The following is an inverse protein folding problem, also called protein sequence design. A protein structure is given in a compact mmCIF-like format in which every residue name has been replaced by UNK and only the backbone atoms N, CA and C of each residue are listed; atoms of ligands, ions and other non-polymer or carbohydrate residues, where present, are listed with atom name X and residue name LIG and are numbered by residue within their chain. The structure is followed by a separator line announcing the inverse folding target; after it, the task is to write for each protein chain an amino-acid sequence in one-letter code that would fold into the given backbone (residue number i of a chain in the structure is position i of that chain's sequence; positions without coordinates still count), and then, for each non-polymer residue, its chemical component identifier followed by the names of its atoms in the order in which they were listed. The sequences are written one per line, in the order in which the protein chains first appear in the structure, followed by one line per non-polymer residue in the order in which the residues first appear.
data_IF_850450569563
#
_entry.id   IF_850450569563
#
_cell.length_a   1.000
_cell.length_b   1.000
_cell.length_c   1.000
_cell.angle_alpha   90.00
_cell.angle_beta   90.00
_cell.angle_gamma   90.00
#
_symmetry.space_group_name_H-M   'P 1'
#
loop_
_entity.id
_entity.type
_entity.pdbx_description
1 polymer ?
#
# COMPACT_ATOMS: atom_id res chain seq x y z
N UNK A 1 41.13 -42.01 -23.25
CA UNK A 1 40.22 -43.28 -21.87
C UNK A 1 41.13 -42.38 -21.02
N UNK A 2 41.58 -41.43 -20.73
CA UNK A 2 42.07 -40.22 -19.28
C UNK A 2 41.00 -39.89 -18.43
N UNK A 3 39.70 -39.32 -19.35
CA UNK A 3 38.62 -38.69 -18.15
C UNK A 3 37.83 -39.64 -17.41
N UNK A 4 37.89 -40.81 -18.04
CA UNK A 4 36.82 -42.25 -17.07
C UNK A 4 37.51 -42.25 -15.63
N UNK A 5 39.34 -42.39 -15.93
CA UNK A 5 39.75 -42.50 -14.25
C UNK A 5 40.32 -41.51 -13.89
N UNK A 6 40.05 -40.16 -14.45
CA UNK A 6 40.17 -39.05 -13.19
C UNK A 6 38.88 -38.67 -12.59
N UNK A 7 37.32 -39.35 -13.52
CA UNK A 7 36.79 -38.90 -12.51
C UNK A 7 36.15 -39.98 -11.26
N UNK A 8 36.42 -41.47 -11.90
CA UNK A 8 35.95 -42.52 -10.83
C UNK A 8 37.15 -43.05 -10.42
N UNK A 9 38.16 -43.14 -10.30
CA UNK A 9 39.15 -44.16 -9.61
C UNK A 9 40.02 -43.33 -9.11
N UNK A 10 40.94 -41.96 -9.41
CA UNK A 10 41.65 -41.99 -8.64
C UNK A 10 41.74 -41.11 -7.39
N UNK A 11 40.25 -40.04 -7.79
CA UNK A 11 40.01 -38.83 -7.06
C UNK A 11 39.36 -39.49 -5.57
N UNK A 12 38.49 -40.62 -5.65
CA UNK A 12 38.18 -41.38 -4.40
C UNK A 12 38.79 -42.38 -4.24
N UNK A 13 39.68 -43.22 -4.13
CA UNK A 13 40.55 -43.93 -4.09
C UNK A 13 42.32 -43.49 -3.65
N UNK A 14 42.65 -42.54 -4.01
CA UNK A 14 44.12 -41.96 -3.30
C UNK A 14 44.00 -41.33 -1.96
N UNK A 15 44.92 -41.46 -1.53
CA UNK A 15 45.64 -40.87 0.01
C UNK A 15 44.72 -40.00 0.33
N UNK A 16 44.37 -38.85 -0.51
CA UNK A 16 43.33 -37.74 0.03
C UNK A 16 41.93 -38.06 -0.29
N UNK A 17 41.62 -38.92 -0.17
CA UNK A 17 40.01 -39.70 -0.44
C UNK A 17 39.03 -38.81 0.92
N UNK A 18 39.34 -38.85 1.68
CA UNK A 18 39.01 -38.34 3.03
C UNK A 18 38.34 -36.84 2.60
N UNK A 19 39.48 -35.71 1.91
CA UNK A 19 39.25 -34.62 1.24
C UNK A 19 37.90 -34.44 0.20
N UNK A 20 38.12 -35.38 -0.41
CA UNK A 20 37.27 -35.72 -1.69
C UNK A 20 36.06 -36.06 -1.14
N UNK A 21 35.19 -36.79 -0.01
CA UNK A 21 34.19 -37.60 0.52
C UNK A 21 33.29 -35.99 0.78
N UNK A 22 34.50 -35.25 2.10
CA UNK A 22 34.22 -33.39 2.29
C UNK A 22 33.67 -32.83 1.14
N UNK A 23 33.96 -32.96 -0.14
CA UNK A 23 33.90 -32.29 -0.76
C UNK A 23 32.40 -32.61 -1.34
N UNK A 24 32.37 -34.10 -1.54
CA UNK A 24 31.02 -34.31 -2.30
C UNK A 24 29.67 -33.80 -1.32
N UNK A 25 30.21 -34.45 0.03
CA UNK A 25 28.88 -33.82 1.43
C UNK A 25 28.67 -32.65 0.88
N UNK A 26 29.40 -31.32 0.70
CA UNK A 26 29.40 -30.36 0.74
C UNK A 26 28.38 -30.08 -0.31
N UNK A 27 28.89 -30.37 -1.82
CA UNK A 27 27.92 -30.15 -2.64
C UNK A 27 26.15 -30.64 -2.57
N UNK A 28 26.68 -31.89 -1.95
CA UNK A 28 24.76 -32.54 -1.88
C UNK A 28 24.32 -31.41 -0.82
N UNK A 29 24.69 -30.77 0.40
CA UNK A 29 24.44 -30.01 1.35
C UNK A 29 24.00 -28.74 0.76
N UNK A 30 25.17 -28.28 -0.24
CA UNK A 30 24.62 -27.01 -1.03
C UNK A 30 23.58 -27.02 -2.23
N UNK A 31 23.30 -28.01 -2.59
CA UNK A 31 22.26 -28.82 -3.41
C UNK A 31 20.65 -28.74 -2.51
N UNK A 32 21.00 -29.45 -1.34
CA UNK A 32 19.39 -29.09 -0.37
C UNK A 32 19.34 -27.90 -0.11
N UNK A 33 20.40 -27.22 0.25
CA UNK A 33 20.06 -26.00 0.45
C UNK A 33 18.88 -25.00 -0.76
N UNK A 34 19.59 -25.36 -1.71
CA UNK A 34 19.26 -24.84 -3.01
C UNK A 34 18.03 -24.65 -3.37
N UNK A 35 17.66 -26.11 -3.47
CA UNK A 35 16.20 -27.04 -3.29
C UNK A 35 15.11 -26.20 -2.43
N UNK A 36 15.81 -26.00 -0.81
CA UNK A 36 14.89 -25.70 0.09
C UNK A 36 14.71 -24.06 0.17
N UNK A 37 15.40 -23.31 -0.44
CA UNK A 37 15.45 -21.80 -1.00
C UNK A 37 14.21 -21.81 -2.06
N UNK A 38 14.50 -22.46 -3.25
CA UNK A 38 13.48 -22.30 -4.21
C UNK A 38 11.76 -22.80 -3.57
N UNK A 39 11.99 -23.74 -2.79
CA UNK A 39 10.37 -23.94 -2.29
C UNK A 39 9.96 -22.65 -1.06
N UNK A 40 10.91 -22.23 -0.90
CA UNK A 40 10.61 -21.16 -0.04
C UNK A 40 10.10 -19.91 -0.91
N UNK A 41 10.49 -19.59 -1.47
CA UNK A 41 10.69 -18.66 -2.77
C UNK A 41 9.47 -18.28 -3.64
N UNK A 42 9.29 -19.73 -4.39
CA UNK A 42 7.84 -19.89 -4.60
C UNK A 42 6.72 -19.80 -3.59
N UNK A 43 6.70 -20.07 -2.07
CA UNK A 43 5.51 -19.81 -1.42
C UNK A 43 5.51 -18.23 -1.12
N UNK A 44 6.57 -17.98 -1.13
CA UNK A 44 6.73 -16.19 -1.00
C UNK A 44 5.92 -15.50 -1.85
N UNK A 45 5.97 -16.10 -3.35
CA UNK A 45 5.13 -15.47 -4.20
C UNK A 45 3.84 -15.92 -4.75
N UNK A 46 3.48 -17.32 -4.19
CA UNK A 46 2.09 -17.05 -3.91
C UNK A 46 1.59 -16.25 -3.26
N UNK A 47 2.01 -15.96 -2.30
CA UNK A 47 1.60 -15.08 -0.92
C UNK A 47 1.78 -13.71 -1.68
N UNK A 48 2.42 -12.80 -2.52
CA UNK A 48 2.34 -12.13 -2.83
C UNK A 48 1.41 -11.44 -3.88
N UNK A 49 1.13 -12.93 -4.41
CA UNK A 49 -0.18 -12.77 -5.28
C UNK A 49 -1.36 -12.69 -4.53
N UNK A 50 -1.59 -13.20 -3.44
CA UNK A 50 -2.80 -12.93 -2.95
C UNK A 50 -2.87 -11.98 -2.58
N UNK A 51 -1.99 -11.00 -2.07
CA UNK A 51 -1.78 -9.60 -1.28
C UNK A 51 -2.41 -8.61 -2.34
N UNK A 52 -1.83 -9.20 -3.52
CA UNK A 52 -1.73 -7.84 -4.41
C UNK A 52 -3.44 -8.01 -4.65
N UNK A 53 -4.02 -9.54 -5.17
CA UNK A 53 -5.73 -9.32 -5.13
C UNK A 53 -6.18 -8.95 -4.33
N UNK A 54 -6.08 -9.09 -3.06
CA UNK A 54 -6.80 -8.48 -1.77
C UNK A 54 -6.50 -6.66 -1.81
N UNK A 55 -5.01 -6.17 -2.47
CA UNK A 55 -5.03 -4.86 -2.37
C UNK A 55 -6.25 -3.90 -3.57
N UNK A 56 -6.40 -4.80 -4.57
CA UNK A 56 -7.50 -4.59 -5.96
C UNK A 56 -8.26 -4.63 -5.45
N UNK A 57 -8.95 -5.61 -4.88
CA UNK A 57 -10.25 -5.64 -3.67
C UNK A 57 -10.63 -4.77 -3.47
N UNK A 58 -9.54 -4.20 -2.21
CA UNK A 58 -10.18 -2.95 -1.20
C UNK A 58 -10.11 -1.88 -2.04
N UNK A 59 -9.13 -1.29 -2.89
CA UNK A 59 -9.12 -0.67 -3.98
C UNK A 59 -10.45 -0.10 -4.78
N UNK A 60 -11.03 -1.54 -5.26
CA UNK A 60 -12.56 -1.20 -5.95
C UNK A 60 -13.63 -1.30 -5.17
N UNK A 61 -13.43 -1.36 -3.55
CA UNK A 61 -13.93 -1.35 -2.80
C UNK A 61 -13.93 0.20 -2.56
N UNK A 62 -13.41 0.95 -2.27
CA UNK A 62 -13.22 1.90 -1.50
C UNK A 62 -13.59 3.41 -3.09
N UNK A 63 -12.80 2.95 -4.48
CA UNK A 63 -13.68 3.11 -5.64
C UNK A 63 -15.31 3.58 -5.25
N UNK A 64 -15.94 2.41 -5.84
CA UNK A 64 -17.27 1.97 -5.26
C UNK A 64 -18.02 2.61 -4.10
N UNK A 65 -17.43 2.77 -3.22
CA UNK A 65 -17.50 3.65 -1.67
C UNK A 65 -17.65 4.92 -1.85
N UNK A 66 -16.43 5.69 -2.48
CA UNK A 66 -16.60 6.76 -3.09
C UNK A 66 -17.67 7.66 -3.81
N UNK A 67 -18.09 6.54 -4.63
CA UNK A 67 -18.44 7.08 -5.57
C UNK A 67 -20.53 7.02 -4.61
N UNK A 68 -20.59 6.63 -4.05
CA UNK A 68 -21.56 6.16 -3.16
C UNK A 68 -21.72 7.40 -2.51
N UNK A 69 -20.99 7.28 -1.76
CA UNK A 69 -20.95 9.13 -1.12
C UNK A 69 -20.46 9.91 -1.47
N UNK A 70 -20.67 10.17 -2.65
CA UNK A 70 -20.69 11.48 -3.71
C UNK A 70 -21.97 11.62 -3.61
N UNK A 71 -22.98 10.74 -4.43
CA UNK A 71 -24.07 10.11 -4.52
C UNK A 71 -24.72 11.10 -3.31
N UNK A 72 -24.54 10.13 -2.33
CA UNK A 72 -25.44 10.87 -1.00
C UNK A 72 -25.12 12.23 -0.37
N UNK A 73 -23.96 12.80 -0.74
CA UNK A 73 -23.36 13.54 -1.07
C UNK A 73 -24.21 15.42 -1.66
N UNK A 74 -24.71 14.93 -3.02
CA UNK A 74 -25.15 15.61 -3.79
C UNK A 74 -26.16 16.24 -3.18
N UNK A 75 -26.08 17.97 -3.87
CA UNK A 75 -26.87 19.07 -3.21
C UNK A 75 -28.53 18.92 -3.45
N UNK A 76 -28.66 17.93 -4.71
CA UNK A 76 -29.99 17.35 -4.95
C UNK A 76 -30.43 16.33 -4.11
N UNK A 77 -29.64 15.41 -4.21
CA UNK A 77 -30.23 14.25 -2.70
C UNK A 77 -30.31 14.68 -1.10
N UNK A 78 -29.57 15.60 -0.92
CA UNK A 78 -29.54 16.26 0.42
C UNK A 78 -30.51 17.11 0.33
N UNK A 79 -31.00 17.49 -0.51
CA UNK A 79 -32.11 18.90 -0.68
C UNK A 79 -33.95 18.12 -0.74
N UNK A 80 -33.51 16.79 -1.43
CA UNK A 80 -34.70 15.70 -1.40
C UNK A 80 -34.93 15.46 -0.10
N UNK A 81 -34.12 14.85 0.63
CA UNK A 81 -34.26 14.61 2.15
C UNK A 81 -34.53 15.41 2.59
N UNK A 82 -34.26 16.45 2.76
CA UNK A 82 -34.87 17.90 3.56
C UNK A 82 -35.91 18.10 3.61
N UNK A 83 -36.82 18.44 2.35
CA UNK A 83 -37.77 18.97 2.40
C UNK A 83 -39.16 17.65 3.20
N UNK A 84 -38.89 16.66 3.62
CA UNK A 84 -39.56 15.65 4.74
C UNK A 84 -39.45 16.49 5.86
N UNK A 85 -38.43 17.17 6.31
CA UNK A 85 -37.72 17.95 7.62
C UNK A 85 -38.81 19.53 7.08
N UNK A 86 -38.92 19.98 6.32
CA UNK A 86 -39.45 21.13 6.07
C UNK A 86 -38.44 22.15 5.55
N UNK A 87 -37.29 21.66 5.74
CA UNK A 87 -36.23 22.59 4.89
C UNK A 87 -35.76 22.94 3.61
N UNK A 88 -36.02 23.80 2.85
CA UNK A 88 -36.04 24.05 1.73
C UNK A 88 -34.61 24.77 1.13
N UNK A 89 -33.75 24.90 0.06
CA UNK A 89 -32.73 25.55 -0.77
C UNK A 89 -33.43 26.95 -0.76
N UNK A 90 -32.18 27.86 -0.95
CA UNK A 90 -32.71 29.23 -0.18
C UNK A 90 -32.63 29.51 -1.89
N UNK A 91 -33.58 30.10 -2.98
CA UNK A 91 -33.35 30.47 -4.11
C UNK A 91 -32.69 32.12 -4.44
N UNK A 92 -32.68 32.60 -3.06
CA UNK A 92 -32.29 33.80 -2.53
C UNK A 92 -30.67 34.14 -2.74
N UNK A 93 -29.64 34.48 -3.06
CA UNK A 93 -28.51 34.82 -2.77
C UNK A 93 -28.21 35.34 -1.23
N UNK A 94 -27.18 34.54 -0.77
CA UNK A 94 -26.99 35.35 0.79
C UNK A 94 -26.61 36.46 0.86
N UNK A 95 -26.97 37.63 1.55
CA UNK A 95 -26.64 38.95 1.68
C UNK A 95 -25.37 39.02 2.55
N UNK A 96 -24.58 39.54 2.69
CA UNK A 96 -23.19 39.78 3.73
C UNK A 96 -23.48 40.96 4.33
N UNK A 97 -23.96 40.79 5.53
CA UNK A 97 -24.00 42.05 6.22
C UNK A 97 -22.57 42.10 7.25
N UNK A 98 -22.25 43.32 6.35
CA UNK A 98 -20.84 43.96 7.00
C UNK A 98 -21.13 44.96 8.33
N UNK A 99 -21.50 44.91 9.46
CA UNK A 99 -21.29 45.76 10.53
C UNK A 99 -20.37 46.90 10.35
N UNK A 100 -21.18 47.85 10.25
CA UNK A 100 -20.22 49.02 10.07
C UNK A 100 -20.26 49.53 11.59
N UNK A 101 -18.74 49.32 12.22
CA UNK A 101 -18.40 49.95 13.67
C UNK A 101 -18.45 50.99 13.33
N UNK A 102 -18.78 52.55 13.99
CA UNK A 102 -18.56 53.63 13.73
C UNK A 102 -16.93 53.56 14.79
N UNK A 103 -16.57 54.55 14.03
CA UNK A 103 -15.05 55.31 14.45
C UNK A 103 -15.48 55.96 16.15
N UNK A 104 -15.36 55.21 17.06
CA UNK A 104 -15.28 55.86 17.92
C UNK A 104 -14.02 56.84 18.11
N UNK A 105 -14.49 58.15 18.14
CA UNK A 105 -13.12 59.33 17.90
C UNK A 105 -12.64 59.10 18.93
N UNK A 106 -11.08 58.06 18.21
CA UNK A 106 -9.83 57.90 19.47
C UNK A 106 -9.80 59.18 20.18
N UNK A 107 -9.93 58.98 21.32
CA UNK A 107 -9.64 59.37 22.30
C UNK A 107 -8.08 60.83 22.43
N UNK A 108 -7.30 60.33 21.72
CA UNK A 108 -6.49 61.23 21.23
C UNK A 108 -6.95 62.45 19.66
N UNK A 109 -8.21 62.66 19.78
CA UNK A 109 -8.48 63.59 18.75
C UNK A 109 -9.71 64.66 19.90
N UNK A 110 -9.58 64.16 20.84
CA UNK A 110 -10.44 65.54 22.04
C UNK A 110 -9.08 66.51 22.83
N UNK A 111 -7.60 65.19 22.45
CA UNK A 111 -6.37 65.90 23.41
C UNK A 111 -6.12 67.54 22.66
N UNK A 112 -6.50 67.49 21.49
CA UNK A 112 -6.37 68.75 20.60
C UNK A 112 -7.05 69.31 20.33
N UNK A 113 -8.15 69.73 20.69
CA UNK A 113 -8.88 70.94 20.48
C UNK A 113 -9.14 71.91 21.93
#
# INVERSE_FOLDING_TARGET
MSIYNLLKARFLIDDDAIKNWRFIVFLIVLAIIMIANTQRYEQKVFKIAELTSEVKELRSEFVDRRSELMKLRMESTVSEKMVEREIYPSTVPPVKIKVKKEEEKSFLKKLWQ
#
